data_IF_465175364030
#
_entry.id   IF_465175364030
#
_cell.length_a   1.000
_cell.length_b   1.000
_cell.length_c   1.000
_cell.angle_alpha   90.00
_cell.angle_beta   90.00
_cell.angle_gamma   90.00
#
_symmetry.space_group_name_H-M   'P 1'
#
loop_
_entity.id
_entity.type
_entity.pdbx_description
1 polymer ?
#
# COMPACT_ATOMS: atom_id res chain seq x y z
N UNK A 1 1.88 -15.25 6.33
CA UNK A 1 2.94 -14.36 6.66
C UNK A 1 2.88 -13.89 7.86
N UNK A 2 1.96 -12.69 8.00
CA UNK A 2 2.46 -11.95 8.96
C UNK A 2 2.61 -12.58 10.40
N UNK A 3 1.78 -13.58 10.94
CA UNK A 3 1.44 -14.58 12.10
C UNK A 3 2.70 -15.09 12.23
N UNK A 4 3.30 -15.80 11.18
CA UNK A 4 4.87 -16.42 11.44
C UNK A 4 5.90 -15.07 11.84
N UNK A 5 5.99 -14.35 11.16
CA UNK A 5 7.05 -13.22 11.01
C UNK A 5 6.85 -12.08 12.48
N UNK A 6 5.36 -11.76 12.17
CA UNK A 6 4.89 -11.38 13.56
C UNK A 6 4.03 -11.73 14.17
N UNK A 7 4.51 -12.64 15.48
CA UNK A 7 3.47 -13.36 16.31
C UNK A 7 2.81 -12.29 17.24
N UNK A 8 1.45 -12.72 17.78
CA UNK A 8 0.79 -12.17 18.46
C UNK A 8 0.28 -10.96 17.47
N UNK A 9 0.33 -10.37 16.39
CA UNK A 9 0.31 -9.39 15.73
C UNK A 9 -1.80 -9.37 15.57
N UNK A 10 -2.24 -8.62 15.47
CA UNK A 10 -3.94 -8.42 15.66
C UNK A 10 -4.17 -8.10 14.12
N UNK A 11 -4.97 -9.11 13.08
CA UNK A 11 -4.66 -8.64 11.90
C UNK A 11 -6.25 -8.54 11.60
N UNK A 12 -6.82 -7.74 10.85
CA UNK A 12 -8.10 -7.49 9.89
C UNK A 12 -7.84 -7.57 8.41
N UNK A 13 -8.43 -8.64 7.68
CA UNK A 13 -8.50 -8.65 6.48
C UNK A 13 -9.86 -8.40 5.95
N UNK A 14 -10.17 -6.98 4.79
CA UNK A 14 -11.34 -6.45 4.61
C UNK A 14 -11.32 -7.02 3.32
N UNK A 15 -12.59 -7.75 2.80
CA UNK A 15 -12.73 -8.57 1.70
C UNK A 15 -14.45 -8.69 1.03
N UNK A 16 -14.12 -7.56 -0.13
CA UNK A 16 -15.73 -7.49 -0.54
C UNK A 16 -16.46 -8.63 -1.02
N UNK A 17 -15.82 -9.74 -1.30
CA UNK A 17 -16.46 -10.87 -1.79
C UNK A 17 -16.90 -11.91 -0.73
N UNK A 18 -17.99 -12.02 -0.27
CA UNK A 18 -18.53 -12.79 0.93
C UNK A 18 -18.57 -14.22 0.14
N UNK A 19 -18.28 -14.74 -0.83
CA UNK A 19 -17.73 -16.43 -1.34
C UNK A 19 -16.62 -16.36 -0.99
N UNK A 20 -15.80 -15.76 -1.29
CA UNK A 20 -14.63 -15.67 -0.41
C UNK A 20 -13.69 -15.41 0.30
N UNK A 21 -14.70 -14.84 0.83
CA UNK A 21 -14.36 -13.84 2.60
C UNK A 21 -14.80 -15.44 3.12
N UNK A 22 -16.11 -16.33 3.24
CA UNK A 22 -16.25 -17.15 3.52
C UNK A 22 -15.59 -18.94 3.55
N UNK A 23 -14.97 -18.80 2.37
CA UNK A 23 -14.17 -19.91 2.15
C UNK A 23 -12.74 -19.90 2.02
N UNK A 24 -11.92 -18.26 2.01
CA UNK A 24 -11.03 -18.39 2.11
C UNK A 24 -10.07 -19.04 3.09
N UNK A 25 -10.49 -19.44 4.28
CA UNK A 25 -9.89 -20.51 5.30
C UNK A 25 -9.53 -21.73 5.07
N UNK A 26 -10.78 -22.46 4.44
CA UNK A 26 -10.89 -23.65 3.65
C UNK A 26 -9.71 -24.18 2.70
N UNK A 27 -9.71 -23.04 2.07
CA UNK A 27 -8.76 -23.35 0.77
C UNK A 27 -7.78 -23.11 0.85
N UNK A 28 -7.03 -22.35 2.16
CA UNK A 28 -5.67 -22.04 2.44
C UNK A 28 -5.40 -22.67 3.21
N UNK A 29 -6.28 -23.70 4.39
CA UNK A 29 -6.09 -23.68 5.80
C UNK A 29 -6.16 -22.72 6.68
N UNK A 30 -6.30 -21.32 6.67
CA UNK A 30 -5.93 -20.33 7.67
C UNK A 30 -6.55 -20.91 8.88
N UNK A 31 -6.02 -20.58 10.02
CA UNK A 31 -5.86 -20.46 11.43
C UNK A 31 -7.58 -19.94 11.86
N UNK A 32 -7.79 -20.49 12.79
CA UNK A 32 -9.50 -19.98 13.06
C UNK A 32 -8.74 -19.35 14.63
N UNK A 33 -8.24 -18.06 14.44
CA UNK A 33 -7.71 -17.21 15.39
C UNK A 33 -7.89 -16.30 15.55
N UNK A 34 -8.70 -15.64 16.96
CA UNK A 34 -8.97 -14.02 17.39
C UNK A 34 -7.84 -13.27 16.68
N UNK A 35 -7.30 -13.20 16.75
CA UNK A 35 -5.87 -12.31 15.88
C UNK A 35 -6.08 -12.31 14.70
N UNK A 36 -6.41 -13.04 13.93
CA UNK A 36 -6.69 -13.21 12.35
C UNK A 36 -8.45 -12.70 12.14
N UNK A 37 -8.89 -11.80 12.01
CA UNK A 37 -10.18 -11.41 11.67
C UNK A 37 -10.17 -10.89 10.07
N UNK A 38 -11.44 -11.95 9.41
CA UNK A 38 -12.29 -11.67 8.12
C UNK A 38 -13.47 -10.81 8.05
N UNK A 39 -13.09 -9.70 7.90
CA UNK A 39 -14.49 -8.84 7.57
C UNK A 39 -15.00 -8.64 6.19
N UNK A 40 -16.25 -9.09 6.14
CA UNK A 40 -16.86 -8.74 4.41
C UNK A 40 -16.77 -7.42 4.40
N UNK A 41 -17.22 -6.67 3.70
CA UNK A 41 -17.17 -5.21 3.40
C UNK A 41 -16.33 -4.93 2.36
N UNK A 42 -16.87 -3.14 2.21
CA UNK A 42 -16.20 -2.64 1.21
C UNK A 42 -15.09 -1.74 1.81
N UNK A 43 -13.71 -1.77 1.63
CA UNK A 43 -12.71 -1.76 2.34
C UNK A 43 -12.82 0.22 2.37
N UNK A 44 -13.42 0.85 0.98
CA UNK A 44 -13.69 2.62 1.67
C UNK A 44 -14.48 2.51 2.34
N UNK A 45 -15.61 1.84 3.21
CA UNK A 45 -16.50 2.35 3.70
C UNK A 45 -15.94 2.00 5.28
N UNK A 46 -15.13 0.56 5.01
CA UNK A 46 -14.42 0.12 6.50
C UNK A 46 -13.51 0.90 7.31
N UNK A 47 -12.50 1.60 6.48
CA UNK A 47 -11.62 2.25 6.92
C UNK A 47 -11.91 3.92 7.24
N UNK A 48 -13.05 4.36 6.90
CA UNK A 48 -13.78 5.56 7.61
C UNK A 48 -14.07 5.10 8.94
N UNK A 49 -14.42 3.89 9.04
CA UNK A 49 -14.71 3.58 10.81
C UNK A 49 -14.20 3.71 11.50
N UNK A 50 -12.86 3.31 10.84
CA UNK A 50 -11.52 3.25 12.36
C UNK A 50 -11.38 3.90 13.03
N UNK A 51 -10.76 3.53 14.19
CA UNK A 51 -10.30 4.73 15.12
C UNK A 51 -8.85 5.42 15.08
N UNK A 52 -8.47 6.26 14.79
CA UNK A 52 -7.32 7.14 14.17
C UNK A 52 -6.21 6.44 15.77
N UNK A 53 -5.10 6.36 14.84
CA UNK A 53 -3.83 5.98 16.34
C UNK A 53 -3.30 4.51 16.47
N UNK A 54 -4.68 3.58 15.47
CA UNK A 54 -4.65 2.10 15.88
C UNK A 54 -4.04 1.24 15.43
N UNK A 55 -3.16 1.25 14.49
CA UNK A 55 -2.60 0.40 13.47
C UNK A 55 -1.50 0.61 13.41
N UNK A 56 -0.40 -0.09 13.54
CA UNK A 56 0.88 -0.43 12.96
C UNK A 56 1.27 -0.22 11.65
N UNK A 57 0.27 -1.06 10.86
CA UNK A 57 0.35 -1.31 9.19
C UNK A 57 -1.08 -1.47 8.70
N UNK A 58 -1.13 -0.74 7.61
CA UNK A 58 -2.11 -0.86 6.98
C UNK A 58 -1.75 -1.19 5.49
N UNK A 59 -2.67 -2.43 4.78
CA UNK A 59 -2.12 -2.65 3.05
C UNK A 59 -3.16 -2.34 2.21
N UNK A 60 -3.18 -2.11 1.66
CA UNK A 60 -4.00 -1.78 0.29
C UNK A 60 -3.48 -2.52 -0.68
N UNK A 61 -4.17 -3.44 -1.23
CA UNK A 61 -3.67 -4.50 -2.28
C UNK A 61 -5.31 -4.88 -2.77
N UNK A 62 -5.83 -4.01 -3.22
CA UNK A 62 -7.00 -4.13 -4.19
C UNK A 62 -7.55 -4.05 -5.13
N UNK A 63 -7.62 -5.33 -5.96
CA UNK A 63 -7.86 -4.91 -7.45
C UNK A 63 -9.48 -5.51 -7.71
N UNK A 64 -9.89 -4.69 -8.63
CA UNK A 64 -11.07 -5.38 -9.76
C UNK A 64 -11.08 -5.62 -11.22
N UNK A 65 -11.16 -6.55 -11.64
CA UNK A 65 -10.49 -6.72 -12.59
C UNK A 65 -9.19 -6.39 -13.18
N UNK A 66 -8.24 -6.23 -12.98
CA UNK A 66 -7.36 -6.01 -12.79
C UNK A 66 -6.83 -4.35 -12.69
N UNK A 67 -7.69 -3.80 -12.21
CA UNK A 67 -7.50 -2.11 -11.37
C UNK A 67 -8.03 -2.11 -10.08
N UNK A 68 -7.40 -0.79 -10.04
CA UNK A 68 -7.98 -0.38 -8.14
C UNK A 68 -8.95 0.35 -8.41
N UNK A 69 -10.51 0.08 -7.83
CA UNK A 69 -11.08 0.41 -7.79
C UNK A 69 -11.21 2.46 -6.97
N UNK A 70 -11.77 3.12 -7.82
CA UNK A 70 -11.64 4.73 -7.65
C UNK A 70 -11.96 4.93 -6.46
N UNK A 71 -12.81 4.31 -5.25
CA UNK A 71 -12.83 4.42 -3.72
C UNK A 71 -11.81 4.46 -3.42
N UNK A 72 -11.31 2.84 -3.96
CA UNK A 72 -10.02 2.84 -2.89
C UNK A 72 -8.74 3.62 -3.46
N UNK A 73 -8.45 4.76 -4.28
CA UNK A 73 -7.72 4.96 -4.81
C UNK A 73 -7.55 6.65 -4.71
N UNK A 74 -9.08 7.16 -4.08
CA UNK A 74 -9.23 8.77 -3.89
C UNK A 74 -8.76 9.13 -2.52
N UNK A 75 -8.08 10.45 -2.61
CA UNK A 75 -7.50 10.79 -1.24
C UNK A 75 -8.07 10.72 -0.25
N UNK A 76 -9.46 11.14 -0.04
CA UNK A 76 -10.37 10.53 1.05
C UNK A 76 -9.89 9.03 1.81
N UNK A 77 -9.71 8.21 0.70
CA UNK A 77 -9.26 6.59 1.64
C UNK A 77 -8.02 6.98 1.80
N UNK A 78 -7.30 7.19 1.40
CA UNK A 78 -5.71 7.48 1.75
C UNK A 78 -5.61 8.19 2.92
N UNK A 79 -6.40 9.29 3.23
CA UNK A 79 -6.02 10.39 3.97
C UNK A 79 -6.91 9.30 5.19
N UNK A 80 -8.13 8.38 5.27
CA UNK A 80 -8.33 7.74 5.76
C UNK A 80 -7.19 6.48 6.71
N UNK A 81 -7.02 5.99 5.69
CA UNK A 81 -5.70 4.99 6.47
C UNK A 81 -4.58 5.24 6.85
N UNK A 82 -4.26 6.96 6.73
CA UNK A 82 -3.33 7.21 7.21
C UNK A 82 -3.36 8.32 8.61
N UNK A 83 -4.88 8.58 8.71
CA UNK A 83 -5.38 8.84 10.08
C UNK A 83 -5.25 7.21 10.69
N UNK A 84 -5.56 6.28 10.29
CA UNK A 84 -5.90 5.02 11.29
C UNK A 84 -4.40 4.41 11.92
N UNK A 85 -3.20 4.91 11.32
CA UNK A 85 -2.52 4.36 11.80
C UNK A 85 -1.55 4.89 12.96
N UNK A 86 -1.36 4.48 13.79
CA UNK A 86 -0.19 4.59 14.26
C UNK A 86 1.06 5.76 14.60
N UNK A 87 1.09 6.57 15.14
CA UNK A 87 2.27 8.01 14.66
C UNK A 87 3.69 7.02 13.59
N UNK A 88 3.96 6.60 13.78
CA UNK A 88 4.85 5.61 12.96
C UNK A 88 4.60 4.35 12.18
N UNK A 89 3.40 4.28 12.13
CA UNK A 89 2.75 2.74 11.36
C UNK A 89 2.86 3.53 9.93
N UNK A 90 2.54 2.40 9.13
CA UNK A 90 3.14 2.28 7.58
C UNK A 90 1.92 2.08 7.20
N UNK A 91 1.89 2.47 5.80
CA UNK A 91 0.88 2.24 4.90
C UNK A 91 1.35 1.77 3.64
N UNK A 92 0.90 0.84 3.24
CA UNK A 92 1.41 0.09 2.03
C UNK A 92 0.49 -0.05 0.78
N UNK A 93 0.72 0.19 -0.39
CA UNK A 93 -0.38 0.82 -1.22
C UNK A 93 0.51 0.08 -2.23
N UNK A 94 -0.41 -0.88 -3.28
CA UNK A 94 -0.12 -1.98 -4.38
C UNK A 94 -0.72 -1.23 -5.31
N UNK A 95 0.13 -0.45 -6.49
CA UNK A 95 -0.79 0.02 -7.46
C UNK A 95 0.19 -0.49 -8.83
N UNK A 96 -1.04 -0.60 -9.44
CA UNK A 96 -0.15 -1.18 -10.94
C UNK A 96 0.00 -0.02 -11.78
N UNK A 97 1.44 -0.33 -12.39
CA UNK A 97 2.22 1.02 -13.30
C UNK A 97 1.91 1.06 -14.38
N UNK A 98 0.65 0.54 -14.85
CA UNK A 98 -0.08 0.52 -16.06
C UNK A 98 -1.77 0.61 -16.32
N UNK A 99 -2.27 1.40 -16.76
CA UNK A 99 -1.90 2.67 -17.22
C UNK A 99 -1.23 3.56 -16.82
N UNK A 100 -0.20 4.16 -17.09
CA UNK A 100 0.84 5.33 -16.20
C UNK A 100 -0.16 6.57 -15.90
N UNK A 101 -0.75 6.88 -16.44
CA UNK A 101 -2.15 7.90 -16.02
C UNK A 101 -2.69 7.22 -14.88
N UNK A 102 -3.24 6.26 -14.63
CA UNK A 102 -3.58 5.83 -13.44
C UNK A 102 -3.11 5.69 -12.30
N UNK A 103 -1.38 5.13 -12.22
CA UNK A 103 -0.67 5.25 -11.63
C UNK A 103 0.20 6.54 -11.25
N UNK A 104 0.01 7.06 -12.10
CA UNK A 104 0.40 8.87 -11.65
C UNK A 104 -0.55 9.52 -10.59
N UNK A 105 -1.72 9.05 -11.10
CA UNK A 105 -3.08 9.64 -10.42
C UNK A 105 -3.10 9.12 -8.98
N UNK A 106 -2.68 7.96 -8.70
CA UNK A 106 -2.56 7.37 -7.31
C UNK A 106 -1.29 7.71 -6.32
N UNK A 107 -0.27 8.06 -7.20
CA UNK A 107 0.94 8.45 -6.80
C UNK A 107 0.58 9.98 -6.15
N UNK A 108 -0.17 10.99 -6.97
CA UNK A 108 -0.52 12.49 -6.92
C UNK A 108 -1.56 12.24 -5.38
N UNK A 109 -2.68 11.87 -5.73
CA UNK A 109 -3.31 11.13 -4.55
C UNK A 109 -2.96 11.40 -3.05
N UNK A 110 -1.82 10.34 -3.01
CA UNK A 110 -1.33 9.89 -2.08
C UNK A 110 -0.08 11.34 -1.19
N UNK A 111 0.25 12.13 -2.16
CA UNK A 111 0.83 13.47 -1.96
C UNK A 111 0.62 14.41 -1.60
N UNK A 112 -1.11 14.44 -2.28
CA UNK A 112 -1.93 15.11 -1.32
C UNK A 112 -2.43 14.99 -0.11
N UNK A 113 -2.16 13.64 0.12
CA UNK A 113 -2.72 13.06 1.23
C UNK A 113 -1.80 13.51 2.42
N UNK A 114 0.07 13.61 1.62
CA UNK A 114 -0.01 13.50 2.92
C UNK A 114 0.96 14.82 2.87
N UNK A 115 -0.05 15.96 2.15
CA UNK A 115 0.17 17.25 2.37
C UNK A 115 0.75 18.01 1.63
N UNK A 116 1.77 17.26 0.79
CA UNK A 116 2.61 17.48 -0.16
C UNK A 116 4.09 17.36 0.13
N UNK A 117 4.44 16.41 1.07
CA UNK A 117 5.72 16.08 1.63
C UNK A 117 6.13 14.84 1.23
N UNK A 118 6.54 14.73 0.54
CA UNK A 118 7.16 13.66 -0.16
C UNK A 118 8.49 13.31 0.56
N UNK A 119 8.91 13.33 2.10
CA UNK A 119 9.91 12.82 2.98
C UNK A 119 9.11 11.77 3.53
N UNK A 120 7.73 11.53 3.63
CA UNK A 120 6.66 10.67 4.21
C UNK A 120 6.60 9.43 3.37
N UNK A 121 7.22 9.58 2.16
CA UNK A 121 6.79 8.26 1.63
C UNK A 121 7.79 7.69 0.57
N UNK A 122 8.15 6.37 0.38
CA UNK A 122 8.66 5.80 -0.59
C UNK A 122 8.88 4.72 -1.62
N UNK A 123 9.23 4.91 -2.71
CA UNK A 123 8.70 3.81 -3.74
C UNK A 123 9.18 2.44 -3.63
N UNK A 124 9.08 1.30 -3.50
CA UNK A 124 9.56 0.00 -3.96
C UNK A 124 9.17 -0.40 -4.72
N UNK A 125 10.22 -0.78 -5.98
CA UNK A 125 9.75 -0.91 -7.56
C UNK A 125 10.86 -1.70 -8.35
N UNK A 126 10.68 -2.24 -9.20
CA UNK A 126 11.55 -2.92 -10.05
C UNK A 126 11.93 -1.91 -11.65
N UNK A 127 12.98 -0.91 -11.23
CA UNK A 127 13.53 -0.43 -12.17
C UNK A 127 13.33 -0.70 -13.64
N UNK A 128 12.82 -1.48 -14.27
CA UNK A 128 11.89 -1.62 -15.28
C UNK A 128 10.57 -0.98 -15.41
N UNK A 129 10.04 -1.37 -14.72
CA UNK A 129 8.84 -1.06 -14.04
C UNK A 129 8.81 0.58 -14.19
N UNK A 130 9.70 0.84 -13.06
CA UNK A 130 9.70 2.61 -13.46
C UNK A 130 9.77 3.31 -14.51
N UNK A 131 10.99 2.28 -15.39
CA UNK A 131 11.32 3.22 -16.43
C UNK A 131 10.51 3.10 -17.84
N UNK A 132 9.07 2.51 -17.65
CA UNK A 132 8.38 1.78 -18.32
C UNK A 132 8.46 0.89 -19.12
N UNK A 133 9.42 -0.14 -19.06
CA UNK A 133 10.20 -0.65 -20.22
C UNK A 133 9.33 -2.22 -19.92
N UNK A 134 8.94 -2.68 -18.55
CA UNK A 134 8.27 -3.47 -18.62
C UNK A 134 6.78 -3.15 -17.43
N UNK A 135 5.39 -3.90 -17.27
CA UNK A 135 4.29 -3.88 -16.61
C UNK A 135 4.75 -4.38 -15.46
N UNK A 136 4.15 -3.84 -14.38
CA UNK A 136 4.63 -4.64 -12.95
C UNK A 136 3.82 -4.02 -11.95
N UNK A 137 4.03 -3.92 -10.79
CA UNK A 137 3.30 -3.02 -9.59
C UNK A 137 4.84 -1.80 -8.53
N UNK A 138 3.85 -0.87 -8.64
CA UNK A 138 4.76 -0.01 -7.76
C UNK A 138 4.18 -0.44 -6.13
N UNK A 139 5.22 -0.58 -5.26
CA UNK A 139 4.62 -0.48 -3.39
C UNK A 139 5.11 1.28 -3.35
N UNK A 140 3.79 1.55 -2.85
CA UNK A 140 4.28 3.06 -2.45
C UNK A 140 4.20 2.60 -0.56
N UNK A 141 5.07 3.12 -0.05
CA UNK A 141 4.91 2.97 1.33
C UNK A 141 4.97 4.76 2.22
N UNK A 142 4.06 4.62 2.92
CA UNK A 142 3.75 5.93 3.27
C UNK A 142 3.53 5.52 5.13
N UNK A 143 4.26 7.08 5.57
CA UNK A 143 3.60 7.58 7.18
C UNK A 143 3.15 8.78 7.32
N UNK A 144 2.86 8.92 8.40
CA UNK A 144 2.53 10.54 9.23
C UNK A 144 3.38 11.12 9.61
N UNK A 145 4.61 10.58 9.68
CA UNK A 145 5.87 11.68 9.69
C UNK A 145 7.14 11.18 8.74
N UNK A 146 7.79 12.21 8.70
CA UNK A 146 8.80 11.91 7.61
C UNK A 146 10.02 10.89 7.90
N UNK A 147 10.16 10.45 6.94
CA UNK A 147 11.41 9.40 7.12
C UNK A 147 12.76 10.16 7.04
N UNK A 148 13.65 9.37 8.26
CA UNK A 148 15.05 10.21 8.16
C UNK A 148 15.85 9.43 7.51
N UNK A 149 16.97 9.94 7.12
CA UNK A 149 17.68 9.23 6.04
C UNK A 149 18.46 7.92 6.50
N UNK A 150 18.80 7.76 7.78
CA UNK A 150 19.12 6.37 8.83
C UNK A 150 17.94 5.05 8.35
N UNK A 151 16.87 5.77 8.46
CA UNK A 151 15.56 5.26 7.96
C UNK A 151 15.32 4.63 6.48
N UNK A 152 15.62 5.68 5.89
CA UNK A 152 15.69 5.37 4.35
C UNK A 152 16.85 4.69 4.08
N UNK A 153 17.96 4.53 4.79
CA UNK A 153 18.97 3.50 4.73
C UNK A 153 18.69 2.14 5.24
N UNK A 154 17.74 2.09 6.05
CA UNK A 154 17.44 0.70 6.69
C UNK A 154 16.31 0.14 5.67
N UNK A 155 15.53 0.88 4.85
CA UNK A 155 14.30 0.40 3.98
C UNK A 155 15.64 -0.29 2.49
N UNK A 156 16.33 0.86 2.35
CA UNK A 156 17.03 0.60 1.02
C UNK A 156 17.59 -0.68 1.25
N UNK A 157 18.55 -0.95 2.45
CA UNK A 157 19.07 -2.15 3.44
C UNK A 157 18.14 -3.37 3.21
N UNK A 158 16.96 -2.99 3.53
CA UNK A 158 15.62 -4.37 3.30
C UNK A 158 15.82 -4.69 2.15
N UNK A 159 15.14 -3.55 1.35
CA UNK A 159 14.73 -4.15 0.14
C UNK A 159 16.01 -4.58 -0.40
N UNK A 160 16.87 -4.33 -1.09
CA UNK A 160 18.18 -4.83 -1.02
C UNK A 160 18.63 -6.52 -0.93
N UNK A 161 17.86 -7.21 -0.07
CA UNK A 161 18.26 -8.28 0.55
C UNK A 161 16.64 -8.98 -0.03
N UNK A 162 15.56 -8.67 -0.22
CA UNK A 162 15.22 -9.51 -1.45
C UNK A 162 15.57 -9.78 -2.45
N UNK A 163 14.83 -11.33 -2.57
CA UNK A 163 15.35 -12.03 -4.10
C UNK A 163 14.40 -10.85 -5.11
N UNK A 164 14.54 -9.48 -5.56
CA UNK A 164 13.68 -9.88 -6.63
C UNK A 164 14.17 -8.00 -6.95
N UNK A 165 14.32 -8.06 -7.92
CA UNK A 165 14.88 -6.86 -8.62
C UNK A 165 14.46 -5.48 -8.07
N UNK A 166 14.42 -5.37 -7.26
CA UNK A 166 13.51 -4.15 -6.66
C UNK A 166 14.54 -3.30 -5.91
N UNK A 167 14.19 -1.78 -6.00
CA UNK A 167 15.16 -0.74 -5.71
C UNK A 167 14.01 0.25 -4.76
N UNK A 168 14.48 1.02 -4.04
CA UNK A 168 14.03 2.42 -3.61
C UNK A 168 13.72 3.52 -4.77
N UNK A 169 13.30 4.13 -4.70
CA UNK A 169 12.63 5.18 -5.55
C UNK A 169 12.04 6.88 -4.53
N UNK A 170 12.50 7.73 -4.89
CA UNK A 170 11.59 9.03 -3.91
C UNK A 170 10.26 9.20 -5.07
N UNK A 171 9.48 9.84 -4.32
CA UNK A 171 8.29 10.26 -5.10
C UNK A 171 8.09 10.47 -6.34
N UNK A 172 9.37 11.55 -6.27
CA UNK A 172 9.81 12.76 -7.25
C UNK A 172 10.47 12.10 -8.51
N UNK A 173 11.40 10.85 -7.99
CA UNK A 173 12.01 10.22 -8.73
C UNK A 173 11.13 9.57 -9.65
N UNK A 174 10.08 8.84 -9.40
CA UNK A 174 9.03 8.00 -10.03
C UNK A 174 7.62 8.95 -10.46
N UNK A 175 8.33 9.85 -9.98
CA UNK A 175 7.57 11.07 -11.02
C UNK A 175 7.13 10.74 -12.64
N UNK A 176 6.31 10.05 -13.05
CA UNK A 176 5.79 9.55 -14.75
C UNK A 176 6.07 10.84 -15.25
N UNK A 177 7.40 9.90 -16.37
CA UNK A 177 8.04 11.20 -17.58
C UNK A 177 6.33 12.08 -17.73
N UNK A 178 6.69 13.20 -17.59
CA UNK A 178 5.38 13.79 -18.27
C UNK A 178 5.19 13.43 -19.63
N UNK A 179 4.08 13.96 -20.34
CA UNK A 179 3.24 13.50 -21.55
C UNK A 179 4.55 14.70 -22.30
N UNK A 180 5.59 13.84 -23.24
CA UNK A 180 6.15 14.70 -23.89
C UNK A 180 4.90 15.55 -24.73
N UNK A 181 5.38 17.16 -25.05
CA UNK A 181 3.99 17.66 -25.42
C UNK A 181 4.09 17.18 -27.04
N UNK A 182 3.25 16.89 -27.59
CA UNK A 182 2.48 16.87 -28.49
C UNK A 182 2.17 18.27 -29.26
#
# INVERSE_FOLDING_TARGET
>A
AWDVTRPGSQQVAVEIDEILASQVRTWFDLPRSPRLRIRVGDAAKVVTGLRPGQWDVAVRDVFDGGSVPDSCRSQEFLDSCLRALAPDGLLLVNTASMPRARAGAEIAALTRALGGDVSRAVIVADPAVVRGRRRGNLVLVARQTSFTAGELEEVERAVRRLPLPVRTWSLDDAAVPRPEGG
#
